data_IF_230691296978
#
_entry.id   IF_230691296978
#
_cell.length_a   1.000
_cell.length_b   1.000
_cell.length_c   1.000
_cell.angle_alpha   90.00
_cell.angle_beta   90.00
_cell.angle_gamma   90.00
#
_symmetry.space_group_name_H-M   'P 1'
#
loop_
_entity.id
_entity.type
_entity.pdbx_description
1 polymer ?
#
# COMPACT_ATOMS: atom_id res chain seq x y z
N UNK A 1 16.30 2.30 26.66
CA UNK A 1 14.65 2.39 27.15
C UNK A 1 13.81 1.72 26.17
N UNK A 2 13.17 0.98 26.69
CA UNK A 2 12.84 -0.40 25.61
C UNK A 2 11.94 -0.51 25.10
N UNK A 3 10.87 -0.35 24.00
CA UNK A 3 9.66 -0.56 23.73
C UNK A 3 9.86 -2.12 23.40
N UNK A 4 9.57 -3.22 23.66
CA UNK A 4 9.33 -4.37 23.26
C UNK A 4 7.90 -3.92 22.79
N UNK A 5 7.32 -3.74 21.70
CA UNK A 5 6.22 -4.34 20.84
C UNK A 5 5.73 -5.54 20.42
N UNK A 6 4.33 -5.33 21.42
CA UNK A 6 3.85 -7.44 21.04
C UNK A 6 3.90 -7.68 20.04
N UNK A 7 4.26 -9.26 19.89
CA UNK A 7 3.63 -9.91 18.62
C UNK A 7 3.66 -9.26 17.21
N UNK A 8 5.17 -9.29 16.68
CA UNK A 8 4.60 -9.93 15.53
C UNK A 8 4.75 -11.00 14.63
N UNK A 9 4.50 -11.79 14.86
CA UNK A 9 4.41 -13.46 14.21
C UNK A 9 3.10 -13.79 14.07
N UNK A 10 2.06 -13.05 14.82
CA UNK A 10 0.91 -13.43 14.07
C UNK A 10 0.43 -12.63 13.11
N UNK A 11 0.71 -11.67 12.89
CA UNK A 11 0.31 -10.65 11.75
C UNK A 11 1.33 -10.91 10.66
N UNK A 12 2.46 -11.40 10.63
CA UNK A 12 3.57 -11.58 9.94
C UNK A 12 3.04 -13.60 9.23
N UNK A 13 1.94 -14.04 9.52
CA UNK A 13 1.02 -15.23 9.50
C UNK A 13 0.23 -14.79 8.43
N UNK A 14 -0.56 -14.08 8.46
CA UNK A 14 -1.23 -13.02 7.48
C UNK A 14 -1.09 -12.17 7.08
N UNK A 15 -0.28 -11.47 6.72
CA UNK A 15 0.52 -10.92 5.70
C UNK A 15 1.08 -11.26 4.67
N UNK A 16 1.53 -13.28 5.29
CA UNK A 16 2.43 -14.17 4.19
C UNK A 16 0.95 -14.72 3.17
N UNK A 17 -0.37 -14.63 4.20
CA UNK A 17 -1.77 -15.47 3.20
C UNK A 17 -2.00 -14.64 2.37
N UNK A 18 -1.90 -13.43 1.92
CA UNK A 18 -2.01 -12.51 1.01
C UNK A 18 -1.49 -11.38 0.31
N UNK A 19 -1.50 -11.37 -0.89
CA UNK A 19 -0.86 -10.59 -1.61
C UNK A 19 -1.65 -9.07 -1.53
N UNK A 20 -1.08 -8.18 -1.18
CA UNK A 20 -1.30 -6.78 -1.32
C UNK A 20 -1.37 -5.83 -2.51
N UNK A 21 -2.19 -5.23 -2.98
CA UNK A 21 -1.35 -4.17 -4.20
C UNK A 21 -1.60 -2.94 -3.83
N UNK A 22 -0.64 -2.02 -3.58
CA UNK A 22 -0.83 -0.50 -3.57
C UNK A 22 -1.70 0.03 -4.41
N UNK A 23 -2.12 0.82 -3.99
CA UNK A 23 -3.49 1.53 -4.41
C UNK A 23 -3.20 2.97 -4.33
N UNK A 24 -2.90 3.62 -3.27
CA UNK A 24 -1.98 5.02 -3.19
C UNK A 24 -1.24 5.13 -2.57
N UNK A 25 -0.57 6.35 -2.50
CA UNK A 25 0.79 6.81 -1.61
C UNK A 25 0.65 8.46 -1.32
N UNK A 26 0.24 8.81 -0.09
CA UNK A 26 -0.06 10.17 0.30
C UNK A 26 1.48 10.32 0.94
N UNK A 27 1.89 11.48 0.47
CA UNK A 27 3.38 11.82 0.58
C UNK A 27 3.39 13.19 1.65
N UNK A 28 3.57 13.72 2.24
CA UNK A 28 3.85 15.05 2.96
C UNK A 28 5.22 16.05 2.84
N UNK A 29 4.59 16.78 2.37
CA UNK A 29 6.00 17.33 2.17
C UNK A 29 6.23 18.80 2.79
N UNK A 30 7.03 19.14 3.53
CA UNK A 30 7.55 20.25 4.73
C UNK A 30 8.01 19.96 5.69
N UNK A 31 7.48 20.68 7.13
CA UNK A 31 8.41 20.16 8.30
C UNK A 31 6.81 19.92 8.77
N UNK A 32 7.43 19.25 10.10
CA UNK A 32 6.17 18.34 10.91
C UNK A 32 4.47 19.52 11.03
N UNK A 33 4.90 20.53 11.38
CA UNK A 33 4.11 21.51 11.92
C UNK A 33 3.42 22.10 10.74
N UNK A 34 3.60 22.51 9.24
CA UNK A 34 3.25 22.75 8.37
C UNK A 34 3.94 22.47 7.07
N UNK A 35 2.76 21.97 6.21
CA UNK A 35 3.50 21.01 4.65
C UNK A 35 2.40 21.22 3.75
N UNK A 36 2.21 20.14 2.72
CA UNK A 36 1.39 20.35 1.95
C UNK A 36 1.49 18.62 1.51
N UNK A 37 0.20 18.18 1.53
CA UNK A 37 -0.03 16.59 1.04
C UNK A 37 -0.27 16.69 -0.38
N UNK A 38 0.39 16.02 -1.37
CA UNK A 38 -0.28 15.15 -2.54
C UNK A 38 -0.40 13.80 -2.40
N UNK A 39 -1.11 13.15 -3.31
CA UNK A 39 -1.48 11.78 -3.10
C UNK A 39 -1.22 11.18 -4.44
N UNK A 40 -0.34 9.98 -4.59
CA UNK A 40 -0.35 9.41 -5.28
C UNK A 40 -0.73 8.37 -5.61
N UNK A 41 -2.18 8.16 -6.98
CA UNK A 41 -2.76 6.82 -6.71
C UNK A 41 -3.47 6.06 -8.39
N UNK A 42 -3.24 4.76 -7.75
CA UNK A 42 -2.88 3.99 -8.95
C UNK A 42 -4.22 4.23 -9.95
N UNK A 43 -4.47 3.97 -11.32
CA UNK A 43 -5.85 4.55 -12.03
C UNK A 43 -7.16 3.27 -11.69
N UNK A 44 -8.21 3.62 -11.77
CA UNK A 44 -8.78 2.65 -11.73
C UNK A 44 -9.23 1.98 -13.06
N UNK A 45 -9.21 2.19 -13.81
CA UNK A 45 -9.61 1.21 -15.41
C UNK A 45 -8.56 0.57 -15.79
N UNK A 46 -6.90 1.29 -15.70
CA UNK A 46 -5.40 0.90 -15.87
C UNK A 46 -4.75 0.30 -14.60
N UNK A 47 -4.63 -0.39 -14.45
CA UNK A 47 -4.00 -0.50 -12.61
C UNK A 47 -2.12 -0.40 -13.23
N UNK A 48 -1.67 -0.01 -14.46
CA UNK A 48 -0.05 0.41 -14.36
C UNK A 48 -0.35 1.91 -14.40
N UNK A 49 -1.14 2.21 -14.75
CA UNK A 49 -1.23 4.03 -14.62
C UNK A 49 -1.34 4.23 -12.92
N UNK A 50 -0.50 5.55 -13.21
CA UNK A 50 -0.71 6.04 -11.78
C UNK A 50 -0.67 7.57 -12.00
N UNK A 51 -1.44 8.87 -11.11
CA UNK A 51 -1.52 9.84 -11.54
C UNK A 51 -0.93 10.10 -9.61
N UNK A 52 -0.61 11.71 -10.33
CA UNK A 52 -0.25 12.44 -8.88
C UNK A 52 -1.78 13.21 -8.78
N UNK A 53 -2.38 13.46 -7.71
CA UNK A 53 -3.42 14.39 -7.77
C UNK A 53 -2.45 15.80 -6.10
N UNK A 54 -2.51 17.10 -7.04
CA UNK A 54 -2.17 17.79 -5.94
C UNK A 54 -2.90 18.99 -6.15
N UNK A 55 -3.47 18.91 -5.27
CA UNK A 55 -5.11 19.87 -4.95
C UNK A 55 -6.22 19.49 -6.16
N UNK A 56 -6.26 20.86 -6.71
CA UNK A 56 -6.97 20.56 -8.36
C UNK A 56 -6.44 20.41 -9.27
N UNK A 57 -5.05 19.64 -9.37
CA UNK A 57 -4.10 18.78 -10.29
C UNK A 57 -4.38 17.96 -10.47
N UNK A 58 -4.35 17.39 -11.34
CA UNK A 58 -4.24 15.50 -11.52
C UNK A 58 -3.39 15.04 -12.66
N UNK A 59 -2.28 14.73 -12.40
CA UNK A 59 -1.24 14.89 -13.91
C UNK A 59 -1.04 13.19 -13.91
N UNK A 60 -0.71 12.65 -14.86
CA UNK A 60 -0.80 11.61 -14.98
C UNK A 60 1.44 11.20 -14.70
N UNK A 61 1.67 9.90 -14.30
CA UNK A 61 2.69 9.81 -13.14
C UNK A 61 3.67 8.38 -13.48
N UNK A 62 4.90 8.08 -13.76
CA UNK A 62 5.77 6.46 -13.83
C UNK A 62 5.74 6.21 -12.36
N UNK A 63 5.65 5.01 -12.46
CA UNK A 63 5.55 4.46 -10.90
C UNK A 63 7.03 4.65 -10.20
N UNK A 64 7.62 4.88 -10.92
CA UNK A 64 9.18 5.33 -10.34
C UNK A 64 9.49 7.05 -9.60
N UNK A 65 8.21 7.36 -9.85
CA UNK A 65 7.93 8.94 -9.22
C UNK A 65 6.86 8.88 -7.96
N UNK A 66 6.81 7.10 -8.06
CA UNK A 66 5.11 6.72 -6.71
C UNK A 66 6.22 6.00 -5.82
N UNK A 67 7.45 5.34 -6.45
CA UNK A 67 8.65 4.50 -5.80
C UNK A 67 9.22 5.09 -4.79
N UNK A 68 9.30 6.54 -5.59
CA UNK A 68 10.23 7.22 -5.04
C UNK A 68 10.03 8.16 -3.63
N UNK A 69 8.60 8.23 -3.48
CA UNK A 69 7.60 9.04 -2.61
C UNK A 69 8.39 9.22 -1.21
N UNK A 70 8.33 10.39 -0.51
CA UNK A 70 8.47 10.12 0.90
C UNK A 70 7.28 9.87 1.70
N UNK A 71 6.98 8.74 1.52
CA UNK A 71 5.44 7.91 1.60
C UNK A 71 5.04 8.40 3.63
N UNK A 72 4.22 9.39 3.64
CA UNK A 72 3.64 9.59 5.14
C UNK A 72 2.35 8.92 5.54
N UNK A 73 1.64 7.98 4.08
CA UNK A 73 0.71 7.11 4.23
C UNK A 73 0.51 6.08 3.20
N UNK A 74 0.39 5.03 3.39
CA UNK A 74 0.40 3.91 2.04
C UNK A 74 -1.12 2.94 2.42
N UNK A 75 -2.00 3.26 1.42
CA UNK A 75 -3.31 2.83 1.01
C UNK A 75 -2.81 1.30 -0.18
N UNK A 76 -3.38 0.01 0.72
CA UNK A 76 -3.02 -1.18 -0.16
C UNK A 76 -4.24 -1.67 0.58
N UNK A 77 -4.57 -2.96 -0.76
CA UNK A 77 -5.96 -3.45 -1.31
C UNK A 77 -5.36 -5.25 -0.91
N UNK A 78 -5.92 -6.11 -0.69
CA UNK A 78 -6.33 -7.42 -0.62
C UNK A 78 -6.60 -8.14 -1.59
N UNK A 79 -5.72 -8.20 -2.64
CA UNK A 79 -6.15 -8.94 -4.27
C UNK A 79 -6.43 -10.47 -4.03
N UNK A 80 -5.26 -11.26 -3.66
CA UNK A 80 -5.81 -12.55 -3.69
C UNK A 80 -4.86 -13.40 -2.21
N UNK A 81 -5.38 -14.55 -2.20
CA UNK A 81 -4.22 -15.54 -0.88
C UNK A 81 -3.12 -15.89 -1.92
N UNK A 82 -2.22 -15.80 -0.90
CA UNK A 82 -0.95 -16.01 -1.32
C UNK A 82 -1.00 -17.58 -1.84
N UNK A 83 0.07 -18.30 -2.88
CA UNK A 83 -0.17 -18.88 -3.56
C UNK A 83 0.08 -20.50 -3.08
N UNK A 84 1.15 -20.61 -2.06
CA UNK A 84 1.15 -21.33 -0.54
C UNK A 84 0.95 -21.72 0.02
N UNK A 85 -0.71 -20.55 0.42
CA UNK A 85 -1.46 -21.39 1.09
C UNK A 85 -2.87 -21.89 0.83
N UNK A 86 -2.48 -21.66 -0.71
CA UNK A 86 -3.76 -22.27 -1.58
C UNK A 86 -3.58 -23.45 -1.70
N UNK A 87 -2.37 -23.79 -1.53
CA UNK A 87 -1.93 -25.72 -1.50
C UNK A 87 -1.93 -26.02 -0.51
N UNK A 88 -2.32 -25.29 0.45
CA UNK A 88 -2.52 -26.27 2.08
C UNK A 88 -3.91 -26.65 2.57
N UNK A 89 -4.71 -25.27 1.90
CA UNK A 89 -6.10 -25.44 1.95
C UNK A 89 -7.38 -26.90 1.17
N UNK A 90 -6.43 -27.85 1.80
CA UNK A 90 -7.43 -29.32 1.21
C UNK A 90 -8.45 -28.83 1.61
N UNK A 91 -9.74 -28.41 0.85
CA UNK A 91 -11.02 -28.55 0.99
C UNK A 91 -12.06 -29.02 2.44
N UNK A 92 -12.23 -28.58 3.49
CA UNK A 92 -12.80 -28.71 4.14
C UNK A 92 -14.40 -28.10 3.88
N UNK A 93 -15.27 -28.49 2.94
CA UNK A 93 -16.68 -27.76 2.81
C UNK A 93 -17.55 -28.66 4.27
N UNK A 94 -18.59 -27.78 4.46
CA UNK A 94 -19.16 -29.00 5.12
C UNK A 94 -20.05 -29.45 4.52
#
# INVERSE_FOLDING_TARGET
MGLRGGSFVAERRESARYKYQLRAVSEHRGVPQSGHFVTYRRGIEDQYTWHLTNDAKVERVPYSQVAAAQAYMLYYERIQPNRWYKQNSIVIRP
#
